data_IF_812354191472
#
_entry.id   IF_812354191472
#
_cell.length_a   1.000
_cell.length_b   1.000
_cell.length_c   1.000
_cell.angle_alpha   90.00
_cell.angle_beta   90.00
_cell.angle_gamma   90.00
#
_symmetry.space_group_name_H-M   'P 1'
#
loop_
_entity.id
_entity.type
_entity.pdbx_description
1 polymer ?
#
# COMPACT_ATOMS: atom_id res chain seq x y z
N UNK A 1 -23.38 -10.68 2.76
CA UNK A 1 -23.53 -9.81 1.48
C UNK A 1 -22.37 -10.34 1.00
N UNK A 2 -22.63 -10.91 -0.42
CA UNK A 2 -21.69 -11.32 -0.91
C UNK A 2 -20.82 -10.58 -1.89
N UNK A 3 -19.71 -10.48 -1.82
CA UNK A 3 -18.28 -9.65 -2.63
C UNK A 3 -17.98 -10.34 -3.79
N UNK A 4 -18.06 -9.57 -5.10
CA UNK A 4 -17.07 -10.36 -5.98
C UNK A 4 -16.31 -9.24 -6.09
N UNK A 5 -14.83 -9.60 -6.62
CA UNK A 5 -13.75 -8.87 -7.35
C UNK A 5 -13.13 -9.68 -8.54
N UNK A 6 -12.57 -8.91 -9.38
CA UNK A 6 -11.78 -9.38 -10.74
C UNK A 6 -10.43 -10.09 -10.23
N UNK A 7 -10.28 -11.22 -10.61
CA UNK A 7 -9.33 -12.51 -9.70
C UNK A 7 -7.75 -12.20 -11.09
N UNK A 8 -7.16 -11.86 -11.20
CA UNK A 8 -6.27 -11.15 -12.21
C UNK A 8 -5.42 -13.06 -12.52
N UNK A 9 -5.24 -13.48 -11.95
CA UNK A 9 -5.10 -15.08 -12.01
C UNK A 9 -5.61 -15.67 -13.21
N UNK A 10 -7.22 -15.40 -12.77
CA UNK A 10 -8.02 -16.29 -13.93
C UNK A 10 -8.83 -15.43 -14.76
N UNK A 11 -8.29 -13.97 -14.58
CA UNK A 11 -8.74 -12.96 -15.43
C UNK A 11 -10.41 -13.04 -15.60
N UNK A 12 -11.35 -13.68 -14.14
CA UNK A 12 -12.78 -13.10 -14.36
C UNK A 12 -13.35 -12.69 -13.16
N UNK A 13 -13.87 -12.33 -12.83
CA UNK A 13 -14.74 -11.56 -11.73
C UNK A 13 -15.90 -12.70 -10.76
N UNK A 14 -14.78 -13.03 -9.55
CA UNK A 14 -15.06 -14.03 -8.92
C UNK A 14 -15.64 -14.05 -7.40
N UNK A 15 -16.68 -14.67 -6.93
CA UNK A 15 -17.22 -13.99 -5.62
C UNK A 15 -15.83 -14.58 -4.58
N UNK A 16 -15.68 -13.56 -3.93
CA UNK A 16 -14.28 -13.36 -2.66
C UNK A 16 -14.86 -14.42 -1.41
N UNK A 17 -14.04 -15.65 -1.34
CA UNK A 17 -14.40 -16.61 -0.78
C UNK A 17 -13.14 -16.40 0.31
N UNK A 18 -12.84 -16.21 1.70
CA UNK A 18 -11.93 -15.83 2.81
C UNK A 18 -11.44 -17.22 3.22
N UNK A 19 -9.88 -17.08 3.42
CA UNK A 19 -9.60 -18.72 3.77
C UNK A 19 -10.05 -19.03 5.10
N UNK A 20 -10.46 -17.57 5.82
CA UNK A 20 -10.83 -17.81 7.42
C UNK A 20 -11.91 -16.52 7.26
N UNK A 21 -12.99 -17.29 7.27
CA UNK A 21 -14.15 -15.92 7.46
C UNK A 21 -14.36 -15.25 8.82
N UNK A 22 -12.96 -15.50 9.80
CA UNK A 22 -13.03 -14.42 10.87
C UNK A 22 -12.31 -13.51 11.30
N UNK A 23 -11.29 -13.52 10.38
CA UNK A 23 -10.36 -13.13 10.26
C UNK A 23 -9.59 -12.72 8.46
N UNK A 24 -9.57 -11.54 7.93
CA UNK A 24 -9.40 -11.43 6.57
C UNK A 24 -8.11 -11.01 6.85
N UNK A 25 -7.08 -10.79 6.02
CA UNK A 25 -6.09 -10.20 5.47
C UNK A 25 -5.88 -9.72 4.04
N UNK A 26 -5.57 -8.26 4.40
CA UNK A 26 -5.72 -7.49 3.04
C UNK A 26 -3.97 -6.90 3.00
N UNK A 27 -3.52 -6.88 1.79
CA UNK A 27 -2.32 -6.70 1.71
C UNK A 27 -2.22 -5.90 0.32
N UNK A 28 -1.97 -4.67 0.46
CA UNK A 28 -1.87 -3.38 -0.89
C UNK A 28 -0.36 -2.69 -0.97
N UNK A 29 0.03 -3.26 -2.13
CA UNK A 29 1.74 -2.76 -2.42
C UNK A 29 1.47 -0.97 -2.62
N UNK A 30 2.40 -0.58 -1.71
CA UNK A 30 2.43 0.93 -1.63
C UNK A 30 3.14 1.96 -2.60
N UNK A 31 3.12 3.23 -2.08
CA UNK A 31 3.98 3.51 -2.85
C UNK A 31 5.48 3.54 -2.80
N UNK A 32 6.77 3.50 -3.88
CA UNK A 32 7.94 4.30 -3.58
C UNK A 32 7.89 5.94 -3.61
N UNK A 33 8.86 5.93 -2.71
CA UNK A 33 8.70 6.80 -1.71
C UNK A 33 10.23 8.39 -2.33
N UNK A 34 9.98 7.84 -3.89
CA UNK A 34 11.20 8.70 -4.77
C UNK A 34 10.67 10.34 -4.80
N UNK A 35 9.14 10.73 -5.02
CA UNK A 35 8.69 11.96 -5.82
C UNK A 35 7.69 12.22 -5.02
N UNK A 36 7.11 13.28 -4.67
CA UNK A 36 5.44 13.28 -4.69
C UNK A 36 4.39 12.79 -5.27
N UNK A 37 3.47 12.47 -4.35
CA UNK A 37 2.53 11.48 -5.17
C UNK A 37 1.31 12.29 -5.74
N UNK A 38 1.16 11.97 -7.11
CA UNK A 38 0.29 12.76 -7.89
C UNK A 38 -1.30 11.43 -8.07
N UNK A 39 -2.19 12.36 -8.76
CA UNK A 39 -3.29 11.81 -8.85
C UNK A 39 -3.71 10.41 -9.33
N UNK A 40 -2.65 9.49 -9.67
CA UNK A 40 -2.83 7.87 -10.59
C UNK A 40 -2.25 7.37 -8.73
N UNK A 41 -1.50 8.25 -8.23
CA UNK A 41 -1.00 6.85 -6.54
C UNK A 41 -2.79 7.43 -6.13
N UNK A 42 -3.18 8.20 -6.09
CA UNK A 42 -4.50 8.63 -5.22
C UNK A 42 -5.48 7.48 -5.65
N UNK A 43 -5.39 7.05 -7.03
CA UNK A 43 -6.42 6.18 -7.40
C UNK A 43 -6.11 4.88 -6.55
N UNK A 44 -5.38 3.68 -6.15
CA UNK A 44 -5.39 2.69 -5.71
C UNK A 44 -5.41 3.14 -4.57
N UNK A 45 -5.09 3.93 -3.93
CA UNK A 45 -5.49 4.37 -2.34
C UNK A 45 -7.39 4.61 -1.99
N UNK A 46 -7.84 5.26 -2.82
CA UNK A 46 -9.11 5.35 -2.43
C UNK A 46 -9.84 3.99 -2.64
N UNK A 47 -9.52 3.45 -3.66
CA UNK A 47 -10.26 1.84 -4.13
C UNK A 47 -9.99 1.01 -3.44
N UNK A 48 -8.57 0.75 -2.41
CA UNK A 48 -8.28 0.16 -1.44
C UNK A 48 -9.15 0.45 0.00
N UNK A 49 -9.00 1.78 -0.02
CA UNK A 49 -9.81 2.32 1.19
C UNK A 49 -11.34 1.80 1.47
N UNK A 50 -12.06 1.90 -0.41
CA UNK A 50 -13.11 1.24 -0.46
C UNK A 50 -13.63 0.50 -0.10
N UNK A 51 -12.89 -0.76 -0.24
CA UNK A 51 -12.53 -2.07 -0.17
C UNK A 51 -12.43 -2.79 1.37
N UNK A 52 -11.28 -1.65 1.43
CA UNK A 52 -10.91 -1.89 3.56
C UNK A 52 -12.25 -1.96 3.90
N UNK A 53 -12.81 -0.78 4.09
CA UNK A 53 -14.10 -0.11 4.67
C UNK A 53 -15.84 -1.61 4.44
N UNK A 54 -15.30 -2.14 3.42
CA UNK A 54 -16.42 -3.10 2.65
C UNK A 54 -16.30 -4.41 3.96
N UNK A 55 -15.03 -4.31 3.43
CA UNK A 55 -14.46 -6.13 4.13
C UNK A 55 -14.95 -5.80 6.02
N UNK A 56 -14.83 -4.46 6.46
CA UNK A 56 -14.64 -4.30 8.24
C UNK A 56 -16.46 -4.21 7.90
N UNK A 57 -17.01 -3.84 7.47
CA UNK A 57 -18.39 -3.81 7.58
C UNK A 57 -18.61 -5.52 7.20
N UNK A 58 -18.01 -6.57 6.54
CA UNK A 58 -18.50 -7.62 6.43
C UNK A 58 -18.64 -8.80 7.60
N UNK A 59 -17.12 -8.35 7.59
CA UNK A 59 -16.29 -9.46 8.55
C UNK A 59 -15.67 -8.74 9.38
N UNK A 60 -15.56 -9.67 11.02
CA UNK A 60 -15.64 -9.61 12.23
C UNK A 60 -14.26 -9.05 12.79
N UNK A 61 -13.03 -9.48 11.48
CA UNK A 61 -11.65 -8.79 11.76
C UNK A 61 -10.81 -8.67 10.62
N UNK A 62 -10.45 -7.71 10.21
CA UNK A 62 -9.69 -7.38 9.30
C UNK A 62 -8.37 -6.78 9.21
N UNK A 63 -7.30 -7.49 8.76
CA UNK A 63 -5.76 -7.00 8.82
C UNK A 63 -5.28 -6.41 7.39
N UNK A 64 -5.77 -4.88 7.28
CA UNK A 64 -5.14 -4.62 6.29
C UNK A 64 -3.46 -3.96 6.25
N UNK A 65 -2.72 -4.11 5.48
CA UNK A 65 -0.96 -3.61 5.86
C UNK A 65 -1.10 -3.33 4.23
N UNK A 66 -0.35 -2.52 4.02
CA UNK A 66 0.23 -1.62 2.80
C UNK A 66 2.14 -1.00 3.23
N UNK A 67 3.02 -1.58 2.31
CA UNK A 67 4.24 -1.00 2.67
C UNK A 67 4.34 0.19 2.34
N UNK A 68 5.51 0.97 2.40
CA UNK A 68 6.49 1.76 1.84
C UNK A 68 7.55 1.48 1.29
N UNK A 69 7.80 1.51 0.24
CA UNK A 69 8.78 1.40 -0.20
C UNK A 69 10.13 2.61 -0.48
N UNK A 70 10.85 2.44 0.29
CA UNK A 70 11.96 3.13 0.83
C UNK A 70 13.48 2.76 0.58
N UNK A 71 13.33 1.85 -0.47
CA UNK A 71 14.96 1.27 -1.04
C UNK A 71 14.46 1.21 -2.32
N UNK A 72 15.01 2.02 -3.43
CA UNK A 72 14.93 1.59 -4.99
C UNK A 72 16.11 2.53 -5.75
N UNK A 73 16.12 1.72 -6.78
CA UNK A 73 16.94 2.99 -7.72
C UNK A 73 16.45 4.50 -7.83
N UNK A 74 14.75 4.82 -8.00
CA UNK A 74 14.73 5.38 -8.43
C UNK A 74 15.01 7.02 -7.20
N UNK A 75 14.52 6.20 -5.62
CA UNK A 75 15.28 7.30 -4.73
C UNK A 75 16.79 7.35 -4.81
N UNK A 76 17.47 6.64 -5.44
CA UNK A 76 18.53 7.25 -5.32
C UNK A 76 18.94 8.20 -6.60
N UNK A 77 18.45 7.89 -7.23
CA UNK A 77 18.82 8.52 -8.63
C UNK A 77 18.00 10.50 -7.64
N UNK A 78 16.76 10.06 -7.34
CA UNK A 78 15.97 11.49 -7.31
C UNK A 78 16.98 11.84 -6.04
N UNK A 79 17.36 11.33 -5.17
CA UNK A 79 18.21 12.07 -3.88
C UNK A 79 19.48 12.44 -4.86
N UNK A 80 20.71 11.94 -5.98
CA UNK A 80 21.36 12.71 -6.39
C UNK A 80 20.90 13.51 -7.39
N UNK A 81 19.60 13.93 -7.99
CA UNK A 81 19.38 15.37 -8.34
C UNK A 81 18.76 16.21 -7.68
N UNK A 82 18.67 15.95 -6.37
CA UNK A 82 17.87 17.07 -5.40
C UNK A 82 19.17 17.68 -4.42
N UNK A 83 20.17 16.89 -4.33
CA UNK A 83 21.68 16.80 -3.74
C UNK A 83 20.82 16.84 -2.53
N UNK A 84 20.28 15.99 -1.83
CA UNK A 84 19.97 15.67 -0.50
C UNK A 84 20.39 14.04 -0.15
N UNK A 85 19.84 13.32 0.95
CA UNK A 85 20.25 12.04 1.74
C UNK A 85 18.89 10.98 1.23
N UNK A 86 19.47 10.14 0.74
CA UNK A 86 18.18 9.21 0.49
C UNK A 86 17.12 9.14 1.46
N UNK A 87 17.43 9.21 2.88
CA UNK A 87 16.82 8.99 4.00
C UNK A 87 16.05 10.37 4.20
N UNK A 88 16.93 11.73 4.47
CA UNK A 88 16.00 12.66 3.90
C UNK A 88 14.94 12.98 2.93
N UNK A 89 14.82 12.38 1.34
CA UNK A 89 14.07 12.43 0.34
C UNK A 89 13.06 11.61 0.66
N UNK A 90 13.30 10.50 1.35
CA UNK A 90 12.16 9.37 1.64
C UNK A 90 10.81 9.96 2.73
N UNK A 91 12.21 10.60 3.57
CA UNK A 91 11.11 11.11 4.98
C UNK A 91 9.99 12.43 4.94
N UNK A 92 10.40 13.14 3.57
CA UNK A 92 9.91 13.86 3.19
C UNK A 92 8.83 13.94 2.03
N UNK A 93 9.02 12.75 1.18
CA UNK A 93 8.05 12.21 0.40
C UNK A 93 7.02 10.94 1.38
N UNK A 94 7.30 10.40 1.97
CA UNK A 94 6.86 9.81 3.17
C UNK A 94 5.44 10.37 4.48
N UNK A 95 6.08 11.60 4.67
CA UNK A 95 5.36 12.97 5.29
C UNK A 95 4.12 13.29 4.17
N UNK A 96 4.59 13.78 3.14
CA UNK A 96 3.63 14.37 1.90
C UNK A 96 2.79 13.32 1.53
N UNK A 97 2.94 11.91 1.46
CA UNK A 97 2.13 11.00 1.01
C UNK A 97 1.03 10.82 2.44
N UNK A 98 1.50 10.80 3.31
CA UNK A 98 0.62 10.32 4.77
C UNK A 98 -0.60 11.77 4.77
N UNK A 99 0.17 13.13 4.67
CA UNK A 99 -0.87 14.08 4.55
C UNK A 99 -1.98 13.84 3.41
N UNK A 100 -1.44 13.80 2.02
CA UNK A 100 -2.96 13.38 0.77
C UNK A 100 -3.60 12.49 1.20
N UNK A 101 -3.26 10.99 2.08
CA UNK A 101 -3.86 9.87 2.94
C UNK A 101 -5.01 10.76 3.34
N UNK A 102 -4.78 11.23 4.72
CA UNK A 102 -5.29 12.26 5.24
C UNK A 102 -6.64 12.90 4.20
N UNK A 103 -6.26 14.24 3.38
CA UNK A 103 -7.22 14.62 2.81
C UNK A 103 -7.64 14.22 1.98
N UNK A 104 -8.10 12.55 1.04
CA UNK A 104 -8.71 11.80 0.66
C UNK A 104 -9.54 11.34 1.45
N UNK A 105 -9.71 11.90 3.22
CA UNK A 105 -10.01 10.53 3.88
C UNK A 105 -10.03 9.48 4.13
N UNK A 106 -8.66 8.58 3.38
CA UNK A 106 -8.34 7.20 3.81
C UNK A 106 -8.02 6.92 4.91
N UNK A 107 -8.73 5.37 5.50
CA UNK A 107 -8.24 5.03 6.59
C UNK A 107 -6.93 4.43 6.70
N UNK A 108 -5.77 4.94 8.07
CA UNK A 108 -4.90 4.13 8.01
C UNK A 108 -4.50 2.24 7.70
N UNK A 109 -3.96 2.13 7.12
CA UNK A 109 -3.60 0.30 7.22
C UNK A 109 -3.28 0.02 8.34
N UNK A 110 -3.69 -1.15 8.83
CA UNK A 110 -3.27 -2.11 10.53
C UNK A 110 -1.54 -1.83 10.64
N UNK A 111 -1.20 -1.98 9.40
CA UNK A 111 0.46 -2.17 9.48
C UNK A 111 0.81 -1.84 8.36
N UNK A 112 1.86 -0.49 8.59
CA UNK A 112 2.94 -0.26 6.87
C UNK A 112 4.20 -0.35 7.72
N UNK A 113 4.53 -1.36 6.74
CA UNK A 113 6.23 -1.59 7.15
C UNK A 113 6.96 -1.15 6.32
N UNK A 114 7.98 -0.76 6.24
CA UNK A 114 8.69 -0.06 5.47
C UNK A 114 10.02 -1.25 4.93
N UNK A 115 10.11 -1.14 3.26
CA UNK A 115 11.34 -2.30 2.94
C UNK A 115 12.41 -2.48 3.50
N UNK A 116 13.02 -1.36 3.91
CA UNK A 116 14.13 -1.22 4.51
C UNK A 116 14.21 -2.09 5.83
N UNK A 117 13.22 -2.29 6.29
CA UNK A 117 12.87 -2.91 7.73
C UNK A 117 12.49 -4.03 7.39
N UNK A 118 12.29 -4.69 5.98
CA UNK A 118 12.43 -6.23 5.49
C UNK A 118 13.10 -6.98 5.17
N UNK A 119 14.64 -6.10 5.28
CA UNK A 119 16.05 -6.62 4.82
C UNK A 119 16.23 -8.33 4.28
N UNK A 120 15.52 -8.71 5.30
CA UNK A 120 15.19 -10.64 5.89
C UNK A 120 14.44 -11.15 4.61
N UNK A 121 13.70 -10.37 4.20
CA UNK A 121 12.28 -10.92 3.70
C UNK A 121 12.48 -11.58 2.22
N UNK A 122 12.52 -13.18 2.33
CA UNK A 122 13.27 -13.80 0.81
C UNK A 122 12.09 -13.41 -0.28
N UNK A 123 13.02 -12.83 -1.18
CA UNK A 123 12.54 -11.77 -2.97
C UNK A 123 12.81 -13.44 -3.44
N UNK A 124 12.18 -13.50 -4.61
CA UNK A 124 12.81 -13.91 -5.79
C UNK A 124 13.38 -13.18 -6.69
N UNK A 125 13.53 -12.18 -6.43
CA UNK A 125 15.02 -11.39 -6.94
C UNK A 125 16.10 -11.31 -5.81
N UNK A 126 16.29 -12.08 -5.00
CA UNK A 126 17.56 -12.09 -4.30
C UNK A 126 18.27 -13.35 -4.66
#
# INVERSE_FOLDING_TARGET
MDIFLTNNLTNKKEQFVPKDKKHIGMYVCGPTVYDDPHIGNARPLVIFDILFRLLKNTFPKVTYVRNITDIDDKIIKSSLEQKISAKELTEKVSSSFFEDCKFLNCENPTHQPKACLLYTSPSPRD
#
